data_IF_192276240864
#
_entry.id   IF_192276240864
#
_cell.length_a   1.000
_cell.length_b   1.000
_cell.length_c   1.000
_cell.angle_alpha   90.00
_cell.angle_beta   90.00
_cell.angle_gamma   90.00
#
_symmetry.space_group_name_H-M   'P 1'
#
loop_
_entity.id
_entity.type
_entity.pdbx_description
1 polymer ?
#
# COMPACT_ATOMS: atom_id res chain seq x y z
N UNK A 1 0.31 21.74 -2.38
CA UNK A 1 -0.29 20.57 -2.83
C UNK A 1 0.28 18.94 -3.32
N UNK A 2 0.58 18.62 -2.04
CA UNK A 2 1.75 17.31 -2.15
C UNK A 2 1.24 15.98 -1.20
N UNK A 3 -0.11 16.40 -0.79
CA UNK A 3 -0.31 15.54 0.02
C UNK A 3 -1.58 14.31 -0.59
N UNK A 4 -2.40 14.70 -1.39
CA UNK A 4 -2.94 14.34 -2.51
C UNK A 4 -2.29 12.91 -3.29
N UNK A 5 -1.32 13.48 -4.20
CA UNK A 5 -0.36 12.51 -4.70
C UNK A 5 -0.42 11.27 -3.61
N UNK A 6 0.44 11.44 -2.70
CA UNK A 6 0.82 10.29 -1.66
C UNK A 6 0.14 10.00 -1.20
N UNK A 7 -1.38 10.11 -0.83
CA UNK A 7 -2.59 9.24 -0.66
C UNK A 7 -3.14 8.39 -1.67
N UNK A 8 -2.90 9.32 -2.77
CA UNK A 8 -4.03 8.19 -4.27
C UNK A 8 -2.61 7.62 -4.74
N UNK A 9 -1.52 7.97 -4.53
CA UNK A 9 -0.55 6.80 -4.92
C UNK A 9 -0.54 5.09 -4.22
N UNK A 10 -0.48 5.40 -2.80
CA UNK A 10 -1.05 4.41 -1.86
C UNK A 10 -2.09 3.95 -1.96
N UNK A 11 -2.80 4.53 -2.03
CA UNK A 11 -4.10 3.93 -2.93
C UNK A 11 -4.35 3.25 -4.05
N UNK A 12 -3.62 3.36 -4.60
CA UNK A 12 -3.67 2.85 -5.82
C UNK A 12 -2.53 1.42 -5.80
N UNK A 13 -1.73 1.16 -4.90
CA UNK A 13 -0.89 0.31 -4.74
C UNK A 13 -1.21 -0.58 -3.90
N UNK A 14 -2.28 -0.18 -2.73
CA UNK A 14 -2.96 -1.74 -2.14
C UNK A 14 -4.09 -2.19 -2.55
N UNK A 15 -5.14 -1.09 -4.09
CA UNK A 15 -6.17 -1.74 -4.88
C UNK A 15 -5.59 -2.74 -5.68
N UNK A 16 -4.40 -2.71 -6.40
CA UNK A 16 -3.55 -3.70 -7.28
C UNK A 16 -3.28 -4.70 -6.33
N UNK A 17 -2.67 -4.85 -5.05
CA UNK A 17 -2.45 -5.90 -4.16
C UNK A 17 -3.27 -7.04 -3.67
N UNK A 18 -4.71 -6.35 -3.59
CA UNK A 18 -5.50 -6.74 -3.04
C UNK A 18 -6.60 -7.66 -4.31
N UNK A 19 -6.89 -6.73 -5.15
CA UNK A 19 -7.12 -7.46 -6.47
C UNK A 19 -6.45 -8.77 -7.35
N UNK A 20 -4.77 -8.77 -7.04
CA UNK A 20 -4.61 -9.81 -7.83
C UNK A 20 -4.56 -11.41 -6.91
N UNK A 21 -4.88 -10.55 -5.44
CA UNK A 21 -4.92 -12.11 -4.34
C UNK A 21 -6.23 -12.45 -4.50
N UNK A 22 -7.52 -11.76 -4.66
CA UNK A 22 -8.86 -12.47 -5.17
C UNK A 22 -9.56 -12.49 -3.88
N UNK A 23 -10.17 -13.54 -3.16
CA UNK A 23 -10.81 -14.18 -2.28
C UNK A 23 -9.55 -14.44 -1.25
N UNK A 24 -10.24 -14.23 0.41
CA UNK A 24 -9.10 -14.26 1.44
C UNK A 24 -10.34 -15.07 2.22
N UNK A 25 -9.20 -16.24 2.80
CA UNK A 25 -9.90 -17.28 3.81
C UNK A 25 -10.24 -16.73 4.53
N UNK A 26 -10.05 -15.89 5.46
CA UNK A 26 -10.26 -14.76 6.57
C UNK A 26 -10.27 -13.58 6.42
N UNK A 27 -10.87 -12.84 7.45
CA UNK A 27 -10.87 -11.42 7.79
C UNK A 27 -9.06 -10.91 7.95
N UNK A 28 -8.54 -11.44 9.00
CA UNK A 28 -7.21 -11.74 9.55
C UNK A 28 -5.86 -12.01 8.33
N UNK A 29 -6.45 -12.87 7.48
CA UNK A 29 -5.54 -13.22 6.60
C UNK A 29 -5.47 -11.82 5.25
N UNK A 30 -6.88 -11.04 5.38
CA UNK A 30 -6.69 -9.77 4.96
C UNK A 30 -5.89 -8.23 5.47
N UNK A 31 -5.83 -8.74 6.80
CA UNK A 31 -5.59 -7.88 7.48
C UNK A 31 -4.21 -7.59 7.60
N UNK A 32 -3.53 -9.01 7.75
CA UNK A 32 -1.91 -9.93 7.59
C UNK A 32 -1.46 -8.84 6.03
N UNK A 33 -2.02 -9.64 5.08
CA UNK A 33 -1.83 -8.96 3.51
C UNK A 33 -1.85 -7.83 4.03
N UNK A 34 -2.73 -6.45 4.10
CA UNK A 34 -2.51 -5.18 3.93
C UNK A 34 -1.10 -4.51 4.65
N UNK A 35 -1.46 -5.27 6.19
CA UNK A 35 0.22 -4.86 6.99
C UNK A 35 1.22 -5.44 6.28
N UNK A 36 1.61 -6.24 5.32
CA UNK A 36 2.54 -6.50 4.72
C UNK A 36 2.99 -5.58 3.46
N UNK A 37 1.76 -5.39 2.84
CA UNK A 37 1.73 -4.24 1.75
C UNK A 37 2.46 -3.06 2.10
N UNK A 38 2.10 -2.44 3.48
CA UNK A 38 2.22 -1.23 3.70
C UNK A 38 3.96 -0.73 4.13
N UNK A 39 4.11 -2.02 4.89
CA UNK A 39 5.60 -2.50 5.16
C UNK A 39 6.77 -2.09 3.67
N UNK A 40 5.80 -3.04 2.81
CA UNK A 40 6.44 -3.12 0.78
C UNK A 40 6.54 -1.50 0.76
N UNK A 41 5.61 -0.55 0.85
CA UNK A 41 5.18 0.89 0.50
C UNK A 41 6.20 1.55 1.19
N UNK A 42 6.41 1.61 2.34
CA UNK A 42 7.26 2.09 3.41
C UNK A 42 8.93 1.88 3.06
N UNK A 43 9.51 0.51 2.34
CA UNK A 43 10.71 0.36 2.11
C UNK A 43 10.62 0.69 0.56
N UNK A 44 9.91 1.32 -0.31
CA UNK A 44 10.23 1.93 -1.23
C UNK A 44 9.70 3.25 -1.24
N UNK A 45 9.70 3.92 -0.15
CA UNK A 45 9.39 4.91 0.03
C UNK A 45 10.49 6.22 -0.18
N UNK A 46 10.93 5.95 -1.37
CA UNK A 46 11.93 7.31 -1.39
C UNK A 46 11.57 8.98 -0.84
N UNK A 47 12.03 8.89 0.02
CA UNK A 47 12.15 11.01 0.05
C UNK A 47 12.11 11.48 -0.50
N UNK A 48 11.66 12.35 -1.40
CA UNK A 48 12.44 13.00 -2.35
C UNK A 48 13.75 13.90 -1.73
N UNK A 49 14.96 14.55 -2.32
CA UNK A 49 16.21 14.64 -1.94
C UNK A 49 15.22 15.90 -1.37
N UNK A 50 16.10 16.52 -0.07
CA UNK A 50 15.77 18.00 0.40
C UNK A 50 16.56 19.11 -0.03
N UNK A 51 16.30 19.77 -0.98
CA UNK A 51 17.11 20.66 -2.28
C UNK A 51 16.36 22.07 -1.81
#
# INVERSE_FOLDING_TARGET
MLVTNAIESMHMQLRKIVKNRGHFPSDEAASKLLYLALGNIEKDWKMPPIT
#
